data_IF_121913065045
#
_entry.id   IF_121913065045
#
_cell.length_a   1.000
_cell.length_b   1.000
_cell.length_c   1.000
_cell.angle_alpha   90.00
_cell.angle_beta   90.00
_cell.angle_gamma   90.00
#
_symmetry.space_group_name_H-M   'P 1'
#
loop_
_entity.id
_entity.type
_entity.pdbx_description
1 polymer ?
#
# COMPACT_ATOMS: atom_id res chain seq x y z
N UNK A 1 16.51 41.77 -8.94
CA UNK A 1 16.12 41.23 -7.40
C UNK A 1 14.79 41.26 -7.43
N UNK A 2 13.92 42.07 -8.10
CA UNK A 2 12.43 41.63 -8.00
C UNK A 2 11.64 40.34 -7.88
N UNK A 3 12.14 39.77 -8.95
CA UNK A 3 11.92 38.27 -8.95
C UNK A 3 12.39 37.03 -8.35
N UNK A 4 13.52 37.47 -7.57
CA UNK A 4 13.81 36.72 -6.36
C UNK A 4 13.26 36.52 -4.81
N UNK A 5 12.90 37.93 -4.57
CA UNK A 5 12.53 38.20 -3.23
C UNK A 5 11.59 37.49 -2.91
N UNK A 6 10.34 37.28 -3.60
CA UNK A 6 9.09 36.57 -3.39
C UNK A 6 9.77 34.78 -2.52
N UNK A 7 10.73 34.32 -3.36
CA UNK A 7 11.19 33.06 -3.21
C UNK A 7 11.60 32.62 -2.12
N UNK A 8 12.72 33.92 -1.83
CA UNK A 8 13.53 33.99 -0.75
C UNK A 8 12.75 33.96 0.93
N UNK A 9 11.84 34.59 0.94
CA UNK A 9 10.98 35.09 1.46
C UNK A 9 9.88 33.74 2.27
N UNK A 10 9.50 33.18 0.78
CA UNK A 10 9.02 31.37 1.10
C UNK A 10 9.90 30.91 1.64
N UNK A 11 11.23 30.71 0.55
CA UNK A 11 12.46 29.36 2.15
C UNK A 11 12.92 30.27 3.04
N UNK A 12 13.01 31.33 3.05
CA UNK A 12 13.40 31.60 4.39
C UNK A 12 12.62 31.42 5.53
N UNK A 13 11.13 31.56 5.48
CA UNK A 13 10.16 31.64 6.09
C UNK A 13 10.08 29.65 6.44
N UNK A 14 9.70 29.01 5.56
CA UNK A 14 9.75 27.75 6.07
C UNK A 14 10.74 27.32 6.60
N UNK A 15 12.46 27.65 6.68
CA UNK A 15 13.66 27.24 7.01
C UNK A 15 13.47 28.01 8.64
N UNK A 16 12.80 29.17 8.57
CA UNK A 16 12.57 29.22 10.25
C UNK A 16 12.14 28.58 11.17
N UNK A 17 10.14 28.67 10.24
CA UNK A 17 9.51 27.58 11.25
C UNK A 17 9.85 26.31 11.37
N UNK A 18 10.73 25.79 10.60
CA UNK A 18 10.99 24.38 10.84
C UNK A 18 11.83 23.97 11.88
N UNK A 19 12.63 25.24 12.01
CA UNK A 19 13.94 25.49 13.07
C UNK A 19 13.36 25.36 14.22
N UNK A 20 11.91 26.44 14.45
CA UNK A 20 11.75 26.88 15.77
C UNK A 20 10.04 25.81 16.23
N UNK A 21 9.61 25.05 15.07
CA UNK A 21 8.45 24.78 15.41
C UNK A 21 8.32 22.90 15.28
N UNK A 22 9.86 22.80 14.99
CA UNK A 22 10.78 21.59 14.17
C UNK A 22 9.90 20.72 13.27
N UNK A 23 9.76 19.65 12.75
CA UNK A 23 9.27 18.60 11.18
C UNK A 23 8.12 18.00 11.97
N UNK A 24 6.84 18.45 11.14
CA UNK A 24 6.25 17.68 11.37
C UNK A 24 6.05 16.07 10.49
N UNK A 25 6.04 15.55 11.53
CA UNK A 25 6.73 13.81 11.00
C UNK A 25 5.15 13.24 10.07
N UNK A 26 4.24 13.66 9.73
CA UNK A 26 3.20 12.70 9.77
C UNK A 26 2.27 14.25 8.69
N UNK A 27 2.37 15.33 9.07
CA UNK A 27 1.47 15.90 8.93
C UNK A 27 0.73 15.98 7.25
N UNK A 28 2.07 16.21 6.27
CA UNK A 28 1.38 15.70 4.53
C UNK A 28 1.17 14.49 4.43
N UNK A 29 0.01 14.10 3.74
CA UNK A 29 0.60 13.11 2.90
C UNK A 29 1.15 12.87 2.14
N UNK A 30 2.01 12.00 1.48
CA UNK A 30 2.75 12.27 0.64
C UNK A 30 2.29 11.81 -0.84
N UNK A 31 2.83 12.48 -1.61
CA UNK A 31 2.53 11.88 -2.92
C UNK A 31 2.99 10.89 -3.53
N UNK A 32 2.27 10.56 -4.34
CA UNK A 32 2.93 8.64 -5.05
C UNK A 32 3.79 9.54 -6.33
N UNK A 33 4.98 9.27 -6.02
CA UNK A 33 6.13 10.44 -7.35
C UNK A 33 6.37 9.11 -7.53
N UNK A 34 6.77 8.86 -9.36
CA UNK A 34 7.60 7.98 -10.16
C UNK A 34 8.23 6.68 -9.62
N UNK A 35 9.13 7.36 -8.79
CA UNK A 35 9.96 5.95 -7.96
C UNK A 35 8.86 4.78 -6.94
N UNK A 36 7.82 5.45 -6.17
CA UNK A 36 6.55 4.86 -5.74
C UNK A 36 5.48 4.20 -6.31
N UNK A 37 5.29 3.96 -7.72
CA UNK A 37 4.02 3.87 -8.15
C UNK A 37 3.95 2.63 -8.05
N UNK A 38 5.02 1.41 -8.23
CA UNK A 38 4.57 0.14 -7.96
C UNK A 38 4.51 -0.62 -6.79
N UNK A 39 4.97 0.01 -5.64
CA UNK A 39 4.96 -0.31 -4.20
C UNK A 39 3.61 0.00 -4.34
N UNK A 40 3.13 1.68 -4.32
CA UNK A 40 1.96 1.64 -3.88
C UNK A 40 0.40 1.12 -4.95
N UNK A 41 0.80 0.52 -6.31
CA UNK A 41 -0.29 -0.21 -6.68
C UNK A 41 -0.01 -1.34 -6.02
N UNK A 42 0.44 -2.05 -5.38
CA UNK A 42 0.87 -3.07 -5.09
C UNK A 42 0.04 -3.15 -3.64
N UNK A 43 0.41 -1.70 -2.65
CA UNK A 43 -0.48 -1.53 -1.64
C UNK A 43 -1.92 -1.88 -1.97
N UNK A 44 -2.49 -0.83 -2.97
CA UNK A 44 -4.18 -0.83 -2.91
C UNK A 44 -4.55 -2.12 -3.50
N UNK A 45 -3.51 -2.68 -4.38
CA UNK A 45 -4.34 -4.00 -4.92
C UNK A 45 -4.52 -5.54 -3.29
N UNK A 46 -3.49 -4.61 -2.11
CA UNK A 46 -3.78 -5.68 -1.49
C UNK A 46 -5.13 -5.48 -0.52
N UNK A 47 -4.99 -4.27 -0.43
CA UNK A 47 -6.15 -3.67 0.24
C UNK A 47 -7.43 -4.29 -0.21
N UNK A 48 -8.04 -3.99 -1.80
CA UNK A 48 -9.08 -4.00 -2.45
C UNK A 48 -9.17 -5.93 -2.39
N UNK A 49 -8.59 -6.43 -2.87
CA UNK A 49 -8.56 -8.07 -2.35
C UNK A 49 -9.11 -8.34 -0.92
N UNK A 50 -8.45 -7.67 -0.01
CA UNK A 50 -8.45 -8.12 1.23
C UNK A 50 -9.91 -7.39 1.09
N UNK A 51 -10.73 -6.44 1.27
CA UNK A 51 -12.13 -5.91 1.77
C UNK A 51 -13.07 -6.43 0.61
N UNK A 52 -12.79 -6.95 -0.45
CA UNK A 52 -13.42 -8.61 -0.98
C UNK A 52 -13.77 -9.92 -0.56
N UNK A 53 -12.40 -10.20 -0.10
CA UNK A 53 -12.27 -11.07 1.26
C UNK A 53 -13.59 -11.02 2.01
N UNK A 54 -13.55 -9.99 2.54
CA UNK A 54 -14.22 -9.90 4.23
C UNK A 54 -15.43 -10.22 3.78
N UNK A 55 -15.84 -9.19 2.90
CA UNK A 55 -17.57 -9.23 2.56
C UNK A 55 -17.95 -10.76 1.92
N UNK A 56 -17.14 -11.42 1.23
CA UNK A 56 -17.15 -12.50 0.64
C UNK A 56 -17.14 -13.49 2.25
N UNK A 57 -16.97 -13.71 2.72
CA UNK A 57 -16.93 -14.57 4.24
C UNK A 57 -17.81 -14.59 5.53
N UNK A 58 -18.33 -15.90 5.46
CA UNK A 58 -19.41 -15.40 6.85
C UNK A 58 -18.85 -15.26 7.98
N UNK A 59 -19.80 -15.13 9.18
CA UNK A 59 -19.55 -14.38 10.10
C UNK A 59 -18.73 -15.58 11.15
N UNK A 60 -17.43 -15.30 11.97
CA UNK A 60 -17.13 -16.26 12.22
C UNK A 60 -15.84 -17.16 11.83
N UNK A 61 -15.19 -16.43 10.30
CA UNK A 61 -14.10 -16.70 9.74
C UNK A 61 -13.11 -15.84 9.35
N UNK A 62 -13.28 -15.21 9.80
CA UNK A 62 -13.02 -14.19 8.91
C UNK A 62 -11.62 -13.61 9.40
N UNK A 63 -10.97 -13.48 10.36
CA UNK A 63 -8.93 -13.16 10.72
C UNK A 63 -8.39 -14.24 10.68
N UNK A 64 -8.37 -15.81 10.55
CA UNK A 64 -7.31 -16.55 10.50
C UNK A 64 -7.37 -16.72 9.19
N UNK A 65 -7.87 -16.86 8.11
CA UNK A 65 -7.43 -16.84 6.43
C UNK A 65 -7.05 -16.10 5.80
N UNK A 66 -7.20 -14.68 6.04
CA UNK A 66 -7.41 -13.37 5.07
C UNK A 66 -5.56 -13.44 4.86
N UNK A 67 -4.86 -13.99 5.77
CA UNK A 67 -3.06 -13.46 5.27
C UNK A 67 -3.11 -15.10 4.21
N UNK A 68 -3.31 -15.85 4.76
CA UNK A 68 -3.38 -17.13 3.58
C UNK A 68 -3.25 -17.23 2.36
N UNK A 69 -5.19 -16.16 2.25
CA UNK A 69 -5.40 -16.18 0.71
C UNK A 69 -4.30 -15.09 -0.02
N UNK A 70 -4.04 -13.91 0.95
CA UNK A 70 -3.02 -13.11 0.23
C UNK A 70 -1.33 -13.91 0.22
N UNK A 71 -1.02 -14.74 0.83
CA UNK A 71 -0.12 -15.58 0.06
C UNK A 71 -0.18 -16.11 -1.00
N UNK A 72 -1.81 -16.78 -1.10
CA UNK A 72 -1.59 -17.37 -2.45
C UNK A 72 -2.06 -16.60 -3.93
N UNK A 73 -2.36 -15.55 -3.37
CA UNK A 73 -2.33 -14.63 -4.32
C UNK A 73 -1.08 -13.99 -4.61
N UNK A 74 -0.04 -13.86 -3.69
CA UNK A 74 1.77 -13.62 -4.30
C UNK A 74 2.16 -14.64 -4.65
N UNK A 75 1.36 -15.80 -4.73
CA UNK A 75 2.25 -17.05 -5.74
C UNK A 75 1.47 -17.23 -6.71
N UNK A 76 0.25 -17.29 -6.64
CA UNK A 76 -0.09 -17.01 -7.79
C UNK A 76 0.32 -16.19 -9.08
N UNK A 77 0.74 -14.67 -8.51
CA UNK A 77 1.33 -13.23 -9.44
C UNK A 77 2.67 -14.29 -9.91
N UNK A 78 3.72 -14.72 -8.63
CA UNK A 78 5.04 -15.76 -9.35
C UNK A 78 4.70 -16.41 -10.48
N UNK A 79 3.83 -17.44 -10.55
CA UNK A 79 3.54 -18.90 -11.16
C UNK A 79 2.99 -18.42 -12.37
N UNK A 80 2.35 -16.97 -12.28
CA UNK A 80 1.99 -16.18 -13.70
C UNK A 80 3.16 -15.86 -14.95
N UNK A 81 4.18 -15.40 -13.85
CA UNK A 81 5.20 -14.09 -14.39
C UNK A 81 6.14 -15.29 -14.51
N UNK A 82 6.32 -16.45 -14.52
CA UNK A 82 7.01 -17.67 -14.68
C UNK A 82 6.48 -18.73 -15.33
N UNK A 83 5.41 -18.11 -16.10
CA UNK A 83 3.93 -18.60 -17.11
C UNK A 83 4.30 -20.47 -16.97
N UNK A 84 4.55 -20.41 -15.20
CA UNK A 84 3.91 -22.33 -15.13
C UNK A 84 2.59 -22.18 -14.50
N UNK A 85 1.77 -23.34 -14.71
CA UNK A 85 0.84 -23.48 -14.54
C UNK A 85 0.48 -23.18 -12.71
N UNK A 86 -0.57 -22.65 -12.47
CA UNK A 86 -0.78 -22.43 -10.48
C UNK A 86 -2.05 -23.57 -10.78
N UNK A 87 -2.21 -24.11 -10.35
CA UNK A 87 -3.06 -25.38 -9.44
C UNK A 87 -2.80 -25.62 -8.10
N UNK A 88 -3.61 -24.75 -7.58
CA UNK A 88 -3.61 -25.53 -6.01
C UNK A 88 -4.73 -26.23 -5.61
N UNK A 89 -4.18 -27.34 -5.24
CA UNK A 89 -5.31 -28.58 -4.81
C UNK A 89 -5.94 -28.33 -3.15
N UNK A 90 -5.28 -27.35 -2.32
CA UNK A 90 -5.59 -27.13 -0.60
C UNK A 90 -6.83 -25.96 -0.72
N UNK A 91 -6.70 -24.79 -1.78
CA UNK A 91 -7.81 -24.04 -1.20
C UNK A 91 -8.96 -24.35 -0.76
N UNK A 92 -8.94 -25.37 -1.24
CA UNK A 92 -11.03 -25.42 -0.56
C UNK A 92 -10.86 -26.39 1.12
N UNK A 93 -9.66 -26.96 1.14
CA UNK A 93 -9.39 -27.27 2.46
C UNK A 93 -9.01 -26.36 3.51
N UNK A 94 -8.52 -25.29 3.26
CA UNK A 94 -8.30 -23.79 3.91
C UNK A 94 -9.59 -23.19 4.25
N UNK A 95 -10.24 -23.07 3.09
CA UNK A 95 -11.90 -22.94 3.65
C UNK A 95 -12.88 -23.47 4.66
N UNK A 96 -12.63 -24.78 4.61
CA UNK A 96 -13.39 -25.86 5.02
C UNK A 96 -13.02 -25.73 6.43
N UNK A 97 -11.92 -25.63 6.77
CA UNK A 97 -11.38 -26.04 8.23
C UNK A 97 -11.27 -24.50 9.24
#
# INVERSE_FOLDING_TARGET
MRGITPLLERWLGNLLSRQFEGRHSKGVAKTVTKQRVESHFDLELRAAVMHDILDMMPEGIKQNKARVILQHLSEAWRCWKANIPWKVMIINLILLA
#
